data_IF_645445364691
#
_entry.id   IF_645445364691
#
_cell.length_a   1.000
_cell.length_b   1.000
_cell.length_c   1.000
_cell.angle_alpha   90.00
_cell.angle_beta   90.00
_cell.angle_gamma   90.00
#
_symmetry.space_group_name_H-M   'P 1'
#
loop_
_entity.id
_entity.type
_entity.pdbx_description
1 polymer ?
#
# COMPACT_ATOMS: atom_id res chain seq x y z
N UNK A 1 10.00 5.41 -45.65
CA UNK A 1 9.56 6.89 -44.92
C UNK A 1 9.23 6.04 -43.43
N UNK A 2 10.13 5.78 -42.47
CA UNK A 2 10.11 5.06 -41.25
C UNK A 2 9.41 5.60 -40.19
N UNK A 3 8.19 6.55 -40.14
CA UNK A 3 7.82 6.79 -38.95
C UNK A 3 6.49 6.10 -38.60
N UNK A 4 6.97 5.04 -37.43
CA UNK A 4 5.81 4.25 -37.10
C UNK A 4 6.56 3.39 -35.78
N UNK A 5 7.79 3.26 -35.58
CA UNK A 5 8.86 2.67 -34.80
C UNK A 5 8.77 3.30 -33.26
N UNK A 6 8.56 4.33 -33.52
CA UNK A 6 8.85 5.72 -32.25
C UNK A 6 7.80 5.70 -31.24
N UNK A 7 6.57 5.63 -31.69
CA UNK A 7 5.74 6.26 -31.24
C UNK A 7 4.85 5.06 -30.80
N UNK A 8 5.07 3.94 -31.48
CA UNK A 8 4.65 2.35 -30.79
C UNK A 8 5.21 2.19 -29.67
N UNK A 9 7.13 2.55 -29.47
CA UNK A 9 7.69 2.31 -28.32
C UNK A 9 7.26 3.70 -26.94
N UNK A 10 7.13 4.96 -27.19
CA UNK A 10 6.54 5.18 -26.35
C UNK A 10 5.49 4.81 -25.67
N UNK A 11 4.51 4.65 -26.37
CA UNK A 11 3.18 4.14 -25.67
C UNK A 11 3.63 2.88 -24.76
N UNK A 12 4.14 1.60 -25.42
CA UNK A 12 4.81 0.88 -24.92
C UNK A 12 5.42 1.12 -23.29
N UNK A 13 6.56 2.38 -23.59
CA UNK A 13 6.94 2.42 -22.09
C UNK A 13 6.21 3.34 -21.20
N UNK A 14 5.06 4.15 -21.55
CA UNK A 14 4.17 5.00 -20.99
C UNK A 14 3.43 3.59 -20.00
N UNK A 15 3.20 2.38 -20.68
CA UNK A 15 2.11 1.28 -19.66
C UNK A 15 2.79 0.81 -19.19
N UNK A 16 4.18 0.04 -19.63
CA UNK A 16 4.99 -0.44 -18.66
C UNK A 16 5.18 0.26 -17.25
N UNK A 17 5.66 1.85 -17.51
CA UNK A 17 5.72 2.54 -16.21
C UNK A 17 4.37 2.60 -15.30
N UNK A 18 3.32 2.81 -16.15
CA UNK A 18 2.58 2.64 -15.38
C UNK A 18 1.49 1.38 -14.43
N UNK A 19 2.30 0.64 -15.25
CA UNK A 19 1.98 -0.45 -14.76
C UNK A 19 3.00 -1.16 -13.46
N UNK A 20 4.02 -0.76 -13.72
CA UNK A 20 5.23 -0.75 -12.41
C UNK A 20 4.86 0.15 -11.58
N UNK A 21 4.41 1.67 -11.30
CA UNK A 21 3.72 2.22 -10.84
C UNK A 21 2.39 2.05 -10.03
N UNK A 22 1.54 0.93 -10.61
CA UNK A 22 0.40 0.11 -9.78
C UNK A 22 0.87 -0.83 -8.86
N UNK A 23 1.98 -1.72 -8.93
CA UNK A 23 2.63 -2.83 -8.45
C UNK A 23 3.54 -2.36 -6.82
N UNK A 24 3.30 -0.81 -6.79
CA UNK A 24 4.03 -0.09 -6.08
C UNK A 24 3.55 -1.33 -4.53
N UNK A 25 4.33 -1.75 -4.10
CA UNK A 25 3.65 -2.97 -2.60
C UNK A 25 3.59 -1.68 -1.39
N UNK A 26 2.03 -1.46 -1.25
CA UNK A 26 1.49 -0.43 -0.15
C UNK A 26 2.33 -1.01 1.39
N UNK A 27 3.28 -0.66 1.70
CA UNK A 27 3.88 -1.00 2.99
C UNK A 27 4.96 -2.81 3.05
N UNK A 28 5.39 -2.53 3.42
CA UNK A 28 6.46 -3.62 4.34
C UNK A 28 5.45 -4.63 4.39
N UNK A 29 4.93 -5.29 4.03
CA UNK A 29 3.92 -6.15 4.67
C UNK A 29 4.10 -7.27 5.41
N UNK A 30 3.67 -7.39 6.63
CA UNK A 30 4.15 -8.36 7.57
C UNK A 30 3.15 -9.72 7.23
N UNK A 31 3.32 -11.05 7.44
CA UNK A 31 2.69 -11.97 7.71
C UNK A 31 1.21 -11.91 8.30
N UNK A 32 0.41 -12.14 7.30
CA UNK A 32 -1.08 -11.75 8.42
C UNK A 32 -1.72 -10.94 7.18
N UNK A 33 -3.09 -10.72 7.59
CA UNK A 33 -4.15 -9.30 7.09
C UNK A 33 -4.38 -8.30 8.04
N UNK A 34 -4.94 -7.29 7.40
CA UNK A 34 -5.39 -6.32 8.78
C UNK A 34 -6.92 -6.94 8.88
N UNK A 35 -6.98 -6.82 10.21
CA UNK A 35 -8.41 -7.33 10.72
C UNK A 35 -9.37 -6.28 10.39
N UNK A 36 -10.35 -6.85 9.68
CA UNK A 36 -11.69 -6.35 9.69
C UNK A 36 -12.39 -5.88 11.14
N UNK A 37 -11.64 -4.59 11.93
CA UNK A 37 -12.21 -4.55 13.23
C UNK A 37 -12.45 -3.26 12.93
N UNK A 38 -13.75 -2.78 13.15
CA UNK A 38 -14.61 -1.33 13.17
C UNK A 38 -13.79 -0.72 15.05
N UNK A 39 -12.68 -0.35 14.04
CA UNK A 39 -12.58 0.62 15.41
C UNK A 39 -12.48 1.15 16.21
N UNK A 40 -13.26 1.39 17.36
CA UNK A 40 -13.37 2.36 18.29
C UNK A 40 -12.83 3.57 18.26
N UNK A 41 -13.24 4.85 17.67
CA UNK A 41 -13.00 5.72 17.72
C UNK A 41 -11.99 6.12 18.81
N UNK A 42 -10.43 5.81 18.90
CA UNK A 42 -9.26 5.70 19.37
C UNK A 42 -8.34 6.98 19.20
N UNK A 43 -7.79 7.56 19.05
CA UNK A 43 -7.47 8.93 18.94
C UNK A 43 -7.19 8.60 17.37
N UNK A 44 -7.67 9.82 16.43
CA UNK A 44 -7.39 9.83 15.22
C UNK A 44 -6.15 10.41 14.55
N UNK A 45 -5.27 9.87 14.86
CA UNK A 45 -3.65 10.59 14.44
C UNK A 45 -3.46 8.96 13.94
N UNK A 46 -2.13 9.41 12.56
CA UNK A 46 -0.92 8.51 12.25
C UNK A 46 -0.57 8.30 13.07
N UNK A 47 -0.10 6.84 13.57
CA UNK A 47 0.38 6.50 14.69
C UNK A 47 1.85 5.84 13.92
N UNK A 48 1.90 5.21 12.57
CA UNK A 48 2.39 4.41 11.62
C UNK A 48 2.25 4.55 10.24
N UNK A 49 3.18 4.80 9.49
CA UNK A 49 2.83 4.17 7.61
C UNK A 49 3.49 3.29 7.34
N UNK A 50 4.14 2.52 8.11
CA UNK A 50 4.51 0.78 7.59
C UNK A 50 4.47 -0.05 8.47
N UNK A 51 4.25 -1.42 8.51
CA UNK A 51 3.88 -2.68 9.61
C UNK A 51 5.39 -2.48 10.34
N UNK A 52 6.64 -2.16 9.43
CA UNK A 52 8.16 -2.18 10.24
C UNK A 52 8.10 -1.18 11.54
N UNK A 53 7.14 -0.14 11.58
CA UNK A 53 6.95 0.46 12.81
C UNK A 53 6.55 -0.11 13.93
N UNK A 54 5.87 -0.71 13.47
CA UNK A 54 4.81 -1.85 14.67
C UNK A 54 5.72 -2.95 15.16
N UNK A 55 5.52 -2.44 17.03
CA UNK A 55 6.26 -4.07 17.34
C UNK A 55 5.81 -5.15 17.13
N UNK A 56 6.62 -6.50 17.08
CA UNK A 56 6.08 -7.68 17.10
C UNK A 56 5.79 -7.95 15.98
N UNK A 57 4.63 -8.45 16.00
CA UNK A 57 3.91 -9.03 14.35
C UNK A 57 2.56 -8.25 13.78
N UNK A 58 2.64 -6.84 14.54
CA UNK A 58 1.77 -6.00 14.09
C UNK A 58 1.83 -5.38 12.91
N UNK A 59 0.43 -5.11 12.57
CA UNK A 59 0.52 -4.60 11.13
C UNK A 59 0.07 -3.27 10.94
N UNK A 60 0.62 -2.04 10.15
CA UNK A 60 -0.01 -1.07 9.93
C UNK A 60 -1.18 -0.59 9.14
N UNK A 61 -2.58 -0.36 9.88
CA UNK A 61 -3.41 -0.34 9.40
C UNK A 61 -4.59 0.28 9.24
N UNK A 62 -5.05 0.88 7.81
CA UNK A 62 -6.06 1.66 8.27
C UNK A 62 -7.73 1.78 9.49
N UNK A 63 -7.64 2.70 10.53
CA UNK A 63 -8.78 2.65 11.16
C UNK A 63 -10.22 3.57 10.54
N UNK A 64 -11.43 3.59 11.60
CA UNK A 64 -12.41 3.32 11.18
C UNK A 64 -12.53 4.98 10.42
N UNK A 65 -11.70 5.94 11.08
CA UNK A 65 -11.27 6.75 11.18
C UNK A 65 -10.81 7.82 9.94
N UNK A 66 -10.03 6.68 9.09
CA UNK A 66 -9.35 7.29 7.87
C UNK A 66 -8.12 7.33 8.02
N UNK A 67 -7.30 7.03 9.54
CA UNK A 67 -5.91 6.96 10.33
C UNK A 67 -5.70 5.58 10.33
N UNK A 68 -3.88 5.98 10.10
CA UNK A 68 -3.14 4.60 10.27
C UNK A 68 -2.93 4.54 12.09
N UNK A 69 -2.75 2.61 12.33
CA UNK A 69 -2.62 2.62 13.55
C UNK A 69 -1.99 1.27 13.27
N UNK A 70 -0.97 0.87 14.73
CA UNK A 70 -0.52 -0.52 14.90
C UNK A 70 -1.93 -1.62 15.54
N UNK A 71 -1.69 -2.96 14.65
CA UNK A 71 -3.24 -3.33 14.98
C UNK A 71 -2.61 -5.36 15.05
N UNK A 72 -2.56 -6.33 15.59
CA UNK A 72 -3.36 -6.96 15.76
C UNK A 72 -3.32 -7.85 14.25
N UNK A 73 -2.38 -8.63 13.45
CA UNK A 73 -2.82 -9.19 11.98
C UNK A 73 -3.88 -10.25 12.13
N UNK A 74 -4.88 -10.71 11.25
CA UNK A 74 -5.42 -12.14 11.04
C UNK A 74 -4.17 -12.98 10.25
N UNK A 75 -4.20 -14.22 11.21
CA UNK A 75 -3.47 -15.24 9.64
C UNK A 75 -4.16 -16.12 9.71
#
# INVERSE_FOLDING_TARGET
MPVGIGRFCLLASAFLLGVLLLDLPAATEKAGTCPSVDFPLGICEDQCEMDSQCPGKMKCCRNGCGKVSCVTPNF
#
